data_IF_065785984791
#
_entry.id   IF_065785984791
#
_cell.length_a   1.000
_cell.length_b   1.000
_cell.length_c   1.000
_cell.angle_alpha   90.00
_cell.angle_beta   90.00
_cell.angle_gamma   90.00
#
_symmetry.space_group_name_H-M   'P 1'
#
loop_
_entity.id
_entity.type
_entity.pdbx_description
1 polymer ?
#
# COMPACT_ATOMS: atom_id res chain seq x y z
N UNK A 1 -6.42 -7.84 23.60
CA UNK A 1 -7.25 -6.93 22.19
C UNK A 1 -6.73 -6.76 20.95
N UNK A 2 -7.48 -6.53 20.07
CA UNK A 2 -7.33 -6.08 18.55
C UNK A 2 -7.52 -4.97 18.54
N UNK A 3 -6.50 -4.54 17.56
CA UNK A 3 -7.16 -2.54 17.44
C UNK A 3 -7.00 -2.83 15.80
N UNK A 4 -7.69 -2.22 15.25
CA UNK A 4 -7.86 -1.90 13.89
C UNK A 4 -8.47 -0.27 13.67
N UNK A 5 -8.45 0.29 12.36
CA UNK A 5 -8.60 1.59 12.25
C UNK A 5 -8.34 1.75 10.69
N UNK A 6 -9.18 2.77 9.98
CA UNK A 6 -9.06 3.54 8.72
C UNK A 6 -8.15 4.74 8.87
N UNK A 7 -7.82 5.58 7.70
CA UNK A 7 -7.11 6.72 7.66
C UNK A 7 -6.40 7.51 9.09
N UNK A 8 -6.76 8.25 9.67
CA UNK A 8 -6.28 8.91 10.67
C UNK A 8 -6.57 7.70 11.84
N UNK A 9 -7.43 6.87 11.73
CA UNK A 9 -7.27 5.83 13.30
C UNK A 9 -6.85 4.60 12.95
N UNK A 10 -6.02 4.13 11.49
CA UNK A 10 -4.84 3.28 11.51
C UNK A 10 -3.73 3.76 11.85
N UNK A 11 -3.77 5.49 12.10
CA UNK A 11 -2.46 5.83 12.21
C UNK A 11 -2.49 6.02 13.62
N UNK A 12 -3.09 6.01 14.48
CA UNK A 12 -3.46 5.98 15.48
C UNK A 12 -3.56 4.19 16.21
N UNK A 13 -3.63 3.11 15.07
CA UNK A 13 -3.57 1.73 14.92
C UNK A 13 -2.40 1.24 15.48
N UNK A 14 -1.44 2.30 14.53
CA UNK A 14 -0.27 2.10 14.46
C UNK A 14 0.40 2.06 15.82
N UNK A 15 0.42 3.58 16.09
CA UNK A 15 0.73 4.60 17.86
C UNK A 15 0.46 3.49 18.68
N UNK A 16 -1.17 2.90 18.70
CA UNK A 16 -1.67 1.88 20.09
C UNK A 16 -0.48 1.11 20.51
N UNK A 17 -0.30 -0.01 18.98
CA UNK A 17 0.66 -1.03 19.17
C UNK A 17 1.97 -0.90 19.49
N UNK A 18 2.78 0.72 19.19
CA UNK A 18 3.99 0.86 19.47
C UNK A 18 3.99 0.93 21.15
N UNK A 19 2.83 1.47 22.06
CA UNK A 19 3.03 1.78 23.23
C UNK A 19 2.49 0.82 24.08
N UNK A 20 0.88 0.13 23.62
CA UNK A 20 0.72 -0.84 24.87
C UNK A 20 0.81 -2.48 24.37
N UNK A 21 1.50 -2.94 25.11
CA UNK A 21 2.10 -4.65 24.83
C UNK A 21 0.50 -5.44 25.19
N UNK A 22 -0.41 -4.57 25.45
CA UNK A 22 -1.81 -5.52 25.65
C UNK A 22 -2.45 -5.95 23.66
N UNK A 23 -1.64 -4.83 23.04
CA UNK A 23 -2.41 -5.23 21.41
C UNK A 23 -1.48 -6.81 21.11
N UNK A 24 -2.41 -7.56 20.74
CA UNK A 24 -2.44 -8.81 20.20
C UNK A 24 -2.12 -8.91 18.70
N UNK A 25 -3.45 -8.35 17.93
CA UNK A 25 -3.04 -8.04 16.63
C UNK A 25 -3.40 -6.76 15.96
N UNK A 26 -3.41 -5.94 14.95
CA UNK A 26 -3.57 -5.14 14.04
C UNK A 26 -3.81 -5.27 12.94
N UNK A 27 -4.91 -4.28 12.65
CA UNK A 27 -5.98 -4.04 10.93
C UNK A 27 -5.54 -2.42 10.46
N UNK A 28 -4.10 -1.70 10.34
CA UNK A 28 -4.84 -0.44 10.01
C UNK A 28 -4.82 -0.71 8.31
N UNK A 29 -5.53 0.34 8.25
CA UNK A 29 -6.70 0.37 6.79
C UNK A 29 -6.51 1.97 6.48
N UNK A 30 -6.55 2.20 4.96
CA UNK A 30 -6.11 3.26 4.28
C UNK A 30 -5.39 4.36 4.71
N UNK A 31 -3.88 3.79 5.42
CA UNK A 31 -2.90 4.40 5.65
C UNK A 31 -1.40 4.08 5.67
N UNK A 32 -1.24 3.94 4.24
CA UNK A 32 0.19 3.38 3.90
C UNK A 32 0.95 4.56 3.85
N UNK A 33 1.16 5.08 5.13
CA UNK A 33 2.16 6.40 5.53
C UNK A 33 3.43 6.06 5.88
N UNK A 34 3.83 4.99 6.57
CA UNK A 34 5.12 4.73 7.11
C UNK A 34 5.88 5.09 6.63
N UNK A 35 7.24 5.47 7.28
CA UNK A 35 8.34 5.96 6.62
C UNK A 35 7.58 7.77 5.65
N UNK A 36 7.28 8.19 6.59
CA UNK A 36 6.42 9.79 6.45
C UNK A 36 7.38 10.85 5.58
N UNK A 37 8.97 10.92 6.40
CA UNK A 37 9.44 11.74 5.21
C UNK A 37 9.84 11.24 3.71
N UNK A 38 10.29 9.97 3.70
CA UNK A 38 10.03 9.21 2.16
C UNK A 38 8.79 9.30 1.48
N UNK A 39 7.86 9.13 2.16
CA UNK A 39 6.69 9.46 1.31
C UNK A 39 6.00 10.68 0.97
N UNK A 40 6.37 11.83 1.34
CA UNK A 40 6.31 13.14 0.73
C UNK A 40 6.80 13.53 -0.39
N UNK A 41 8.15 12.71 -0.07
CA UNK A 41 9.32 12.83 -1.45
C UNK A 41 9.21 11.96 -2.46
N UNK A 42 8.46 10.73 -2.02
CA UNK A 42 8.20 10.02 -3.19
C UNK A 42 7.16 10.53 -4.25
N UNK A 43 5.66 10.68 -3.03
CA UNK A 43 4.54 11.45 -3.83
C UNK A 43 4.75 12.82 -4.90
N UNK A 44 5.61 13.41 -4.19
CA UNK A 44 6.30 14.71 -5.40
C UNK A 44 6.88 14.18 -6.58
N UNK A 45 7.59 13.27 -6.33
CA UNK A 45 8.69 12.81 -7.19
C UNK A 45 7.72 11.74 -8.54
N UNK A 46 6.62 11.53 -7.59
CA UNK A 46 5.80 10.69 -8.70
C UNK A 46 4.56 11.51 -9.53
N UNK A 47 4.74 12.66 -9.13
CA UNK A 47 3.28 13.06 -9.75
C UNK A 47 2.93 14.64 -10.25
N UNK A 48 4.75 15.32 -9.15
CA UNK A 48 5.16 16.53 -9.96
C UNK A 48 4.00 17.75 -8.67
N UNK A 49 3.40 17.44 -8.11
CA UNK A 49 2.69 17.82 -7.25
C UNK A 49 1.95 17.40 -6.20
N UNK A 50 1.65 17.83 -5.16
CA UNK A 50 0.53 17.42 -4.02
C UNK A 50 -0.51 17.31 -3.98
N UNK A 51 -1.43 16.19 -4.49
CA UNK A 51 -2.43 15.26 -4.38
C UNK A 51 -3.18 16.25 -3.89
N UNK A 52 -4.57 17.06 -3.61
CA UNK A 52 -5.46 18.22 -3.33
C UNK A 52 -5.47 17.19 -1.79
N UNK A 53 -5.64 16.00 -1.59
CA UNK A 53 -6.06 15.55 -0.42
C UNK A 53 -4.82 15.68 0.51
N UNK A 54 -3.57 15.75 0.43
CA UNK A 54 -2.65 16.77 1.04
C UNK A 54 -3.02 18.11 1.42
N UNK A 55 -3.74 18.67 0.99
CA UNK A 55 -3.96 20.17 1.24
C UNK A 55 -3.20 20.62 2.17
N UNK A 56 -4.11 20.62 3.62
CA UNK A 56 -4.03 20.68 4.94
C UNK A 56 -2.16 20.41 5.36
N UNK A 57 -1.71 19.50 5.07
CA UNK A 57 -0.50 19.07 4.91
C UNK A 57 0.55 20.12 4.19
N UNK A 58 -0.17 20.53 2.63
CA UNK A 58 1.24 21.32 2.36
C UNK A 58 0.81 22.54 3.10
N UNK A 59 -0.40 23.14 2.99
CA UNK A 59 -0.71 24.79 3.69
C UNK A 59 0.46 24.64 5.05
N UNK A 60 0.90 23.57 5.80
CA UNK A 60 1.84 23.82 6.58
C UNK A 60 3.02 23.80 6.30
N UNK A 61 3.20 23.36 5.32
CA UNK A 61 4.63 23.27 4.38
C UNK A 61 5.35 21.86 5.43
N UNK A 62 4.67 21.04 5.40
CA UNK A 62 5.14 19.63 6.37
C UNK A 62 5.85 19.41 5.54
N UNK A 63 6.10 18.60 4.18
CA UNK A 63 6.38 17.90 3.68
C UNK A 63 7.92 18.15 3.37
N UNK A 64 8.19 19.27 2.78
CA UNK A 64 9.61 19.80 3.19
C UNK A 64 10.28 20.12 4.71
N UNK A 65 9.45 21.17 5.53
CA UNK A 65 9.75 20.80 7.13
C UNK A 65 10.05 19.46 7.80
N UNK A 66 9.62 18.46 7.17
CA UNK A 66 10.06 16.81 7.55
C UNK A 66 11.62 16.94 7.37
N UNK A 67 12.19 17.67 6.25
CA UNK A 67 13.52 17.25 5.74
C UNK A 67 14.39 17.92 6.80
N UNK A 68 14.18 18.93 7.49
CA UNK A 68 14.78 19.53 8.65
C UNK A 68 15.12 18.96 9.71
N UNK A 69 16.05 19.14 10.62
CA UNK A 69 16.18 18.40 11.72
C UNK A 69 15.08 18.66 13.02
N UNK A 70 14.28 19.70 13.22
CA UNK A 70 13.56 19.39 13.83
C UNK A 70 12.22 19.10 13.10
N UNK A 71 11.67 19.31 11.99
CA UNK A 71 10.91 17.86 11.22
C UNK A 71 11.33 16.64 11.88
N UNK A 72 12.86 15.82 11.43
CA UNK A 72 13.20 14.65 11.90
C UNK A 72 12.70 14.39 13.04
N UNK A 73 13.01 15.30 14.31
CA UNK A 73 12.20 15.20 15.56
C UNK A 73 11.27 14.97 15.82
N UNK A 74 10.12 15.80 15.47
CA UNK A 74 8.61 15.47 15.22
C UNK A 74 8.54 14.15 14.13
N UNK A 75 8.78 13.55 13.32
CA UNK A 75 9.26 12.09 13.05
C UNK A 75 9.38 11.21 13.62
N UNK A 76 10.35 11.35 14.99
CA UNK A 76 10.74 10.31 15.58
C UNK A 76 9.40 9.95 16.24
N UNK A 77 8.31 10.69 16.88
CA UNK A 77 7.43 10.84 17.79
C UNK A 77 5.98 10.27 16.77
N UNK A 78 5.99 10.89 15.89
CA UNK A 78 4.54 11.06 15.48
C UNK A 78 4.21 9.45 14.38
N UNK A 79 5.55 9.40 13.59
CA UNK A 79 5.88 8.45 12.71
C UNK A 79 5.48 7.11 13.25
N UNK A 80 4.87 6.57 12.87
CA UNK A 80 4.62 5.09 13.51
C UNK A 80 6.23 3.88 12.72
N UNK A 81 6.92 4.70 11.80
CA UNK A 81 8.02 3.98 11.22
C UNK A 81 8.68 3.78 12.36
N UNK A 82 9.09 5.23 13.06
CA UNK A 82 10.04 5.34 14.46
C UNK A 82 10.09 4.04 15.01
N UNK A 83 9.11 3.06 15.16
CA UNK A 83 8.34 1.92 16.27
C UNK A 83 8.63 0.98 15.60
N UNK A 84 9.17 0.65 14.72
CA UNK A 84 8.88 -0.55 13.37
C UNK A 84 9.36 -1.63 14.21
N UNK A 85 10.31 -1.44 15.28
CA UNK A 85 10.90 -2.84 15.74
C UNK A 85 9.89 -3.34 16.81
N UNK A 86 9.14 -1.96 17.32
CA UNK A 86 7.97 -2.94 18.21
C UNK A 86 6.72 -3.76 17.23
N UNK A 87 6.76 -3.79 16.12
CA UNK A 87 5.63 -4.56 15.54
C UNK A 87 5.33 -5.99 15.28
N UNK A 88 5.92 -6.49 17.05
CA UNK A 88 6.13 -7.84 16.50
C UNK A 88 4.89 -8.93 16.53
N UNK A 89 3.84 -8.48 16.75
CA UNK A 89 2.36 -9.02 17.11
C UNK A 89 2.09 -8.91 15.24
N UNK A 90 0.86 -10.16 15.44
CA UNK A 90 0.46 -9.91 13.67
C UNK A 90 -0.33 -8.40 13.33
N UNK A 91 -0.21 -8.59 11.77
CA UNK A 91 -0.72 -7.21 11.53
C UNK A 91 -1.38 -7.54 10.35
N UNK A 92 -2.23 -6.98 9.72
CA UNK A 92 -2.60 -7.26 8.42
C UNK A 92 -2.95 -5.73 7.28
N UNK A 93 -2.14 -5.89 6.95
CA UNK A 93 -2.18 -4.04 6.07
C UNK A 93 -2.91 -3.95 5.20
N UNK A 94 -3.94 -3.36 5.13
CA UNK A 94 -5.08 -2.34 3.97
C UNK A 94 -4.63 -1.54 3.37
N UNK A 95 -4.67 -1.61 1.75
CA UNK A 95 -4.31 -0.42 0.99
C UNK A 95 -5.32 -0.16 -0.17
N UNK A 96 -5.29 0.95 -0.81
CA UNK A 96 -6.13 0.98 -1.85
C UNK A 96 -5.35 1.03 -2.85
N UNK A 97 -5.34 0.47 -4.34
CA UNK A 97 -4.71 0.68 -5.40
C UNK A 97 -4.78 2.38 -5.77
N UNK A 98 -5.52 2.79 -5.75
CA UNK A 98 -6.16 4.18 -6.23
C UNK A 98 -6.39 5.38 -5.53
N UNK A 99 -5.54 5.31 -4.26
CA UNK A 99 -5.71 6.12 -2.91
C UNK A 99 -5.28 7.41 -3.63
N UNK A 100 -6.27 8.35 -3.03
CA UNK A 100 -5.82 10.40 -3.29
C UNK A 100 -4.71 10.52 -2.62
N UNK A 101 -4.37 9.87 -1.12
CA UNK A 101 -3.61 10.40 -0.27
C UNK A 101 -2.44 9.60 -0.33
N UNK A 102 -1.74 8.49 -0.63
CA UNK A 102 -0.70 7.86 -0.74
C UNK A 102 -0.90 6.87 -2.01
N UNK A 103 0.65 7.29 -2.87
CA UNK A 103 1.09 6.58 -3.90
C UNK A 103 0.76 5.07 -4.21
N UNK A 104 0.85 4.59 -5.01
CA UNK A 104 -0.04 2.98 -4.95
C UNK A 104 1.18 2.25 -5.07
N UNK A 105 2.46 2.66 -4.87
CA UNK A 105 3.78 1.36 -4.26
C UNK A 105 4.26 2.03 -2.95
N UNK A 106 3.36 3.11 -2.48
CA UNK A 106 3.93 3.33 -0.81
C UNK A 106 4.55 2.15 0.10
N UNK A 107 3.76 1.12 0.15
CA UNK A 107 4.28 0.21 1.11
C UNK A 107 6.11 -0.34 0.42
N UNK A 108 6.79 0.02 -0.35
CA UNK A 108 7.79 0.06 -1.00
C UNK A 108 8.84 -0.11 0.43
N UNK A 109 8.59 1.13 1.05
CA UNK A 109 8.79 2.10 1.95
C UNK A 109 8.92 1.37 3.79
N UNK A 110 8.57 0.86 3.64
CA UNK A 110 8.56 -0.01 5.16
C UNK A 110 7.78 -1.42 5.14
N UNK A 111 7.45 -1.47 4.27
CA UNK A 111 6.52 -3.24 4.27
C UNK A 111 7.81 -4.38 4.28
N UNK A 112 8.70 -4.38 4.00
CA UNK A 112 9.48 -5.54 3.83
C UNK A 112 10.39 -5.17 5.38
N UNK A 113 10.49 -3.79 5.99
CA UNK A 113 11.16 -3.87 7.68
C UNK A 113 10.57 -4.00 8.54
N UNK A 114 9.14 -4.21 8.39
CA UNK A 114 8.11 -4.24 9.49
C UNK A 114 8.27 -6.31 10.14
N UNK A 115 8.35 -6.13 11.36
CA UNK A 115 9.01 -7.76 12.21
C UNK A 115 7.75 -8.58 12.45
N UNK A 116 8.19 -9.59 12.30
CA UNK A 116 6.54 -10.75 13.17
C UNK A 116 5.65 -11.52 11.73
N UNK A 117 4.46 -11.91 12.00
CA UNK A 117 3.59 -12.26 10.98
C UNK A 117 3.09 -10.84 10.61
N UNK A 118 2.80 -10.79 9.46
CA UNK A 118 2.80 -9.73 8.39
C UNK A 118 1.49 -10.12 7.11
N UNK A 119 0.56 -9.62 7.03
CA UNK A 119 0.06 -9.54 5.40
C UNK A 119 -0.50 -8.76 5.24
N UNK A 120 -0.46 -7.95 3.59
CA UNK A 120 -0.60 -7.45 2.81
C UNK A 120 -1.86 -7.43 1.61
N UNK A 121 -2.63 -5.90 1.91
CA UNK A 121 -3.83 -6.78 0.69
C UNK A 121 -4.25 -4.93 0.03
N UNK A 122 -3.83 -5.50 -1.56
CA UNK A 122 -4.40 -3.93 -2.21
C UNK A 122 -5.41 -4.32 -2.38
N UNK A 123 -6.50 -3.30 -2.32
CA UNK A 123 -8.02 -3.80 -3.00
C UNK A 123 -7.62 -3.08 -4.51
N UNK A 124 -8.23 -3.43 -5.46
CA UNK A 124 -7.64 -2.96 -6.45
C UNK A 124 -9.33 -2.28 -6.90
N UNK A 125 -8.70 -0.90 -7.76
CA UNK A 125 -9.89 -0.07 -8.29
C UNK A 125 -10.98 0.38 -7.23
N UNK A 126 -10.20 0.57 -6.09
CA UNK A 126 -10.61 1.71 -4.96
C UNK A 126 -9.74 2.80 -4.67
N UNK A 127 -10.64 3.71 -3.77
CA UNK A 127 -9.85 4.89 -3.49
C UNK A 127 -9.61 4.59 -1.79
N UNK A 128 -9.62 5.93 -1.59
CA UNK A 128 -8.95 6.34 0.13
C UNK A 128 -10.30 5.44 1.55
N UNK A 129 -11.65 5.35 0.12
CA UNK A 129 -12.90 5.02 1.31
C UNK A 129 -13.01 3.29 1.42
N UNK A 130 -12.08 2.46 0.36
CA UNK A 130 -12.27 1.09 0.47
C UNK A 130 -13.37 0.71 -0.03
N UNK A 131 -13.75 -0.68 -0.36
CA UNK A 131 -15.14 -1.02 -1.02
C UNK A 131 -15.94 -1.59 0.79
N UNK A 132 -17.04 -1.81 0.10
CA UNK A 132 -17.69 -2.23 1.43
C UNK A 132 -17.50 -4.02 1.94
N UNK A 133 -16.04 -4.70 0.86
CA UNK A 133 -16.02 -6.25 1.17
C UNK A 133 -14.77 -5.97 2.13
N UNK A 134 -14.19 -4.81 1.93
CA UNK A 134 -12.34 -4.51 2.90
C UNK A 134 -12.63 -5.04 4.17
N UNK A 135 -13.83 -4.67 4.98
CA UNK A 135 -14.17 -4.83 6.24
C UNK A 135 -14.56 -6.35 6.51
N UNK A 136 -15.09 -6.82 5.85
CA UNK A 136 -15.63 -7.92 5.73
C UNK A 136 -14.20 -9.10 6.25
N UNK A 137 -13.44 -8.88 4.70
CA UNK A 137 -12.29 -9.53 4.25
C UNK A 137 -11.41 -9.14 5.90
N UNK A 138 -11.17 -8.26 6.36
CA UNK A 138 -10.33 -8.14 7.64
C UNK A 138 -11.17 -8.88 8.73
N UNK A 139 -12.49 -9.09 9.07
CA UNK A 139 -13.13 -10.04 10.22
C UNK A 139 -12.69 -11.43 10.28
N UNK A 140 -12.47 -12.01 8.40
CA UNK A 140 -11.84 -13.50 8.49
C UNK A 140 -10.89 -13.79 9.30
N UNK A 141 -10.22 -12.14 9.03
CA UNK A 141 -8.51 -12.93 9.68
C UNK A 141 -8.41 -12.46 10.98
N UNK A 142 -9.59 -11.58 11.76
CA UNK A 142 -9.49 -10.85 12.72
C UNK A 142 -10.14 -12.22 13.21
N UNK A 143 -10.82 -13.56 12.79
CA UNK A 143 -11.34 -14.68 13.50
C UNK A 143 -10.38 -15.50 13.59
N UNK A 144 -9.44 -15.64 12.82
CA UNK A 144 -8.64 -16.10 12.55
C UNK A 144 -7.62 -16.47 13.65
N UNK A 145 -6.95 -15.11 14.08
CA UNK A 145 -6.59 -14.42 15.48
C UNK A 145 -6.65 -14.95 16.03
N UNK A 146 -8.38 -14.52 16.58
CA UNK A 146 -9.16 -14.98 18.34
C UNK A 146 -9.06 -15.98 18.00
N UNK A 147 -9.09 -17.42 17.44
CA UNK A 147 -8.87 -18.55 17.40
C UNK A 147 -7.81 -19.21 17.52
N UNK A 148 -6.62 -18.63 17.34
CA UNK A 148 -5.22 -19.19 17.20
C UNK A 148 -5.00 -20.01 16.21
N UNK A 149 -5.89 -19.60 15.00
CA UNK A 149 -5.62 -20.47 13.72
C UNK A 149 -4.58 -19.62 12.98
N UNK A 150 -3.86 -20.58 12.27
CA UNK A 150 -2.72 -20.23 11.34
C UNK A 150 -3.26 -19.72 10.10
N UNK A 151 -3.59 -18.15 9.64
CA UNK A 151 -4.24 -17.86 8.70
C UNK A 151 -3.14 -17.74 7.63
N UNK A 152 -3.80 -18.09 6.04
CA UNK A 152 -2.57 -18.47 4.83
C UNK A 152 -2.03 -17.38 4.73
N UNK A 153 -0.61 -17.43 4.26
CA UNK A 153 0.01 -16.25 3.99
C UNK A 153 0.74 -16.36 2.26
N UNK A 154 1.39 -15.42 2.28
CA UNK A 154 2.13 -15.19 0.34
C UNK A 154 3.59 -14.79 1.18
N UNK A 155 4.62 -15.49 0.28
CA UNK A 155 5.73 -14.41 0.30
C UNK A 155 6.01 -14.07 -1.03
N UNK A 156 6.88 -13.30 -1.53
CA UNK A 156 7.48 -13.15 -2.77
C UNK A 156 8.80 -12.46 -2.99
N UNK A 157 9.44 -12.52 -3.76
CA UNK A 157 10.64 -11.96 -4.62
C UNK A 157 10.27 -11.45 -5.84
N UNK A 158 11.02 -10.50 -5.88
CA UNK A 158 10.91 -9.55 -7.41
C UNK A 158 12.23 -10.06 -8.12
N UNK A 159 11.94 -10.58 -9.22
CA UNK A 159 12.81 -11.39 -10.65
C UNK A 159 13.17 -9.95 -11.72
N UNK A 160 13.96 -9.13 -11.49
CA UNK A 160 13.89 -8.25 -11.96
C UNK A 160 12.86 -7.00 -11.73
N UNK A 161 12.72 -6.23 -12.94
CA UNK A 161 11.71 -5.09 -12.54
C UNK A 161 10.06 -5.72 -13.16
N UNK A 162 9.96 -6.57 -13.75
CA UNK A 162 8.95 -6.80 -14.94
C UNK A 162 8.20 -7.93 -14.03
N UNK A 163 8.78 -8.79 -13.15
CA UNK A 163 8.16 -9.90 -12.59
C UNK A 163 8.55 -10.25 -11.29
N UNK A 164 7.17 -10.49 -10.71
CA UNK A 164 6.90 -11.28 -9.07
C UNK A 164 6.96 -12.40 -9.14
N UNK A 165 7.32 -13.49 -8.04
CA UNK A 165 7.30 -14.59 -8.02
C UNK A 165 6.83 -14.99 -6.42
N UNK A 166 5.60 -15.25 -6.35
CA UNK A 166 4.73 -16.15 -5.10
C UNK A 166 5.04 -17.01 -4.50
N UNK A 167 5.02 -17.48 -3.43
CA UNK A 167 5.44 -19.04 -2.95
C UNK A 167 3.65 -18.57 -1.61
N UNK A 168 2.60 -19.05 -1.62
CA UNK A 168 1.71 -19.88 -0.86
C UNK A 168 2.14 -20.46 -0.15
N UNK A 169 1.75 -20.37 1.28
CA UNK A 169 1.83 -21.43 2.97
C UNK A 169 1.26 -22.08 2.81
N UNK A 170 -0.37 -22.39 1.90
CA UNK A 170 -0.98 -23.61 1.61
C UNK A 170 -1.70 -23.02 0.24
N UNK A 171 -2.75 -24.44 -0.35
CA UNK A 171 -3.21 -24.30 -1.44
C UNK A 171 -3.96 -23.33 -1.93
N UNK A 172 -4.25 -22.33 -2.23
CA UNK A 172 -4.94 -20.80 -2.63
C UNK A 172 -5.88 -21.44 -3.28
N UNK A 173 -7.44 -20.97 -3.55
CA UNK A 173 -7.88 -21.43 -4.34
C UNK A 173 -8.07 -20.42 -5.46
N UNK A 174 -7.60 -19.23 -5.60
CA UNK A 174 -7.29 -18.49 -6.88
C UNK A 174 -6.01 -17.67 -6.87
N UNK A 175 -4.76 -17.41 -7.56
CA UNK A 175 -3.69 -16.55 -7.61
C UNK A 175 -3.99 -15.46 -9.19
N UNK A 176 -4.30 -14.27 -8.46
CA UNK A 176 -4.31 -13.49 -10.02
C UNK A 176 -3.14 -12.61 -10.35
N UNK A 177 -2.63 -11.98 -11.21
CA UNK A 177 -1.88 -10.89 -11.80
C UNK A 177 -2.80 -9.89 -12.11
N UNK A 178 -2.66 -8.74 -11.07
CA UNK A 178 -3.45 -7.04 -11.37
C UNK A 178 -2.65 -6.54 -12.20
N UNK A 179 -3.05 -6.02 -13.26
CA UNK A 179 -2.19 -4.43 -13.58
C UNK A 179 -3.10 -3.68 -14.33
N UNK A 180 -2.51 -2.26 -14.40
CA UNK A 180 -3.12 -1.19 -15.20
C UNK A 180 -2.15 -0.16 -15.36
N UNK A 181 -2.32 0.55 -16.58
CA UNK A 181 -1.58 1.45 -17.50
C UNK A 181 -1.77 2.39 -17.43
N UNK A 182 -0.95 3.53 -17.14
CA UNK A 182 -1.48 4.95 -16.97
C UNK A 182 -0.22 5.53 -18.13
N UNK A 183 -0.36 5.69 -19.86
CA UNK A 183 0.23 6.38 -20.63
C UNK A 183 1.06 7.85 -20.54
N UNK A 184 0.25 8.48 -19.69
CA UNK A 184 0.77 9.73 -19.23
C UNK A 184 1.07 9.98 -18.25
N UNK A 185 0.79 9.85 -17.63
CA UNK A 185 1.55 9.80 -16.22
C UNK A 185 1.86 8.89 -14.97
N UNK A 186 2.70 8.75 -14.10
CA UNK A 186 3.28 7.99 -13.31
C UNK A 186 2.11 8.12 -12.03
N UNK A 187 0.55 7.98 -12.36
CA UNK A 187 -0.58 8.54 -11.47
C UNK A 187 -1.93 7.23 -11.47
N UNK A 188 -1.94 6.59 -10.51
CA UNK A 188 -2.84 5.48 -10.70
C UNK A 188 -4.00 5.55 -9.75
N UNK A 189 -4.01 7.08 -9.48
CA UNK A 189 -5.08 7.55 -8.27
C UNK A 189 -6.48 6.97 -8.99
N UNK A 190 -7.61 6.77 -8.79
CA UNK A 190 -8.75 6.64 -8.83
C UNK A 190 -10.01 7.82 -9.38
N UNK A 191 -9.48 8.60 -9.05
CA UNK A 191 -10.07 10.21 -9.15
C UNK A 191 -9.64 10.31 -10.42
N UNK A 192 -8.10 9.95 -10.57
CA UNK A 192 -7.52 10.68 -12.20
C UNK A 192 -7.57 9.74 -13.32
N UNK A 193 -7.45 8.52 -13.51
CA UNK A 193 -7.13 6.99 -13.74
C UNK A 193 -8.77 6.65 -14.14
N UNK A 194 -9.32 6.63 -13.27
CA UNK A 194 -10.81 5.54 -13.10
C UNK A 194 -10.26 4.17 -12.90
N UNK A 195 -11.62 2.94 -12.96
CA UNK A 195 -11.00 1.94 -12.88
C UNK A 195 -10.36 1.08 -13.58
N UNK A 196 -9.25 1.31 -14.19
CA UNK A 196 -8.99 0.31 -15.04
C UNK A 196 -7.98 -0.83 -14.53
N UNK A 197 -8.00 -0.81 -13.11
CA UNK A 197 -7.44 -2.13 -13.05
C UNK A 197 -7.73 -3.95 -13.20
N UNK A 198 -7.11 -4.40 -14.33
CA UNK A 198 -7.57 -5.82 -14.92
C UNK A 198 -6.75 -6.70 -14.26
N UNK A 199 -7.41 -7.87 -14.01
CA UNK A 199 -6.58 -9.42 -13.54
C UNK A 199 -6.47 -10.48 -14.63
N UNK A 200 -5.45 -11.84 -14.55
CA UNK A 200 -5.74 -12.74 -15.23
C UNK A 200 -5.23 -13.67 -14.21
N UNK A 201 -6.17 -14.72 -14.32
CA UNK A 201 -5.25 -15.94 -13.57
C UNK A 201 -4.40 -16.15 -13.81
N UNK A 202 -3.10 -16.58 -12.70
CA UNK A 202 -1.81 -17.09 -12.61
C UNK A 202 -2.26 -18.91 -12.75
N UNK A 203 -1.11 -19.74 -13.25
CA UNK A 203 -1.75 -21.25 -13.28
C UNK A 203 -0.37 -21.43 -12.17
N UNK A 204 -0.22 -22.13 -10.89
CA UNK A 204 0.93 -22.75 -10.48
C UNK A 204 1.48 -23.48 -11.19
N UNK A 205 3.33 -23.47 -10.83
CA UNK A 205 4.72 -23.93 -11.14
C UNK A 205 4.05 -25.43 -10.73
N UNK A 206 5.13 -26.41 -11.38
CA UNK A 206 5.50 -27.59 -10.92
C UNK A 206 6.06 -26.99 -8.97
N UNK A 207 6.83 -26.56 -8.72
CA UNK A 207 6.94 -26.73 -7.22
C UNK A 207 5.73 -25.76 -6.40
N UNK A 208 4.69 -25.56 -7.03
CA UNK A 208 3.55 -24.85 -6.48
C UNK A 208 3.33 -23.25 -6.45
N UNK A 209 4.66 -22.50 -7.01
CA UNK A 209 4.94 -21.34 -6.95
C UNK A 209 4.05 -20.64 -8.15
N UNK A 210 4.07 -19.17 -8.06
CA UNK A 210 3.04 -18.50 -9.28
C UNK A 210 3.92 -17.19 -9.53
N UNK A 211 3.85 -17.26 -11.34
CA UNK A 211 4.88 -16.11 -11.80
C UNK A 211 3.79 -15.07 -12.08
N UNK A 212 3.72 -14.35 -11.86
CA UNK A 212 3.37 -12.67 -12.34
C UNK A 212 4.30 -11.91 -13.25
N UNK A 213 4.26 -11.93 -14.32
CA UNK A 213 5.42 -10.69 -15.51
C UNK A 213 4.47 -10.45 -16.34
N UNK A 214 4.68 -9.11 -16.22
CA UNK A 214 4.08 -7.90 -17.32
C UNK A 214 5.41 -7.45 -18.16
N UNK A 215 4.63 -6.76 -19.32
CA UNK A 215 5.66 -6.01 -20.02
C UNK A 215 5.71 -4.61 -20.18
N UNK A 216 6.75 -4.00 -19.74
CA UNK A 216 7.17 -2.66 -20.25
C UNK A 216 6.04 -2.19 -21.03
N UNK A 217 5.33 -1.23 -20.98
CA UNK A 217 4.00 -0.63 -21.41
C UNK A 217 4.83 0.52 -22.76
N UNK A 218 4.84 0.90 -23.87
CA UNK A 218 5.57 1.65 -24.63
C UNK A 218 5.55 2.92 -24.44
N UNK A 219 4.81 3.35 -23.51
CA UNK A 219 4.58 4.95 -23.23
C UNK A 219 4.39 4.93 -21.30
N UNK A 220 4.43 5.61 -20.71
CA UNK A 220 4.13 5.83 -19.73
C UNK A 220 4.53 4.62 -18.24
N UNK A 221 3.53 4.61 -17.60
CA UNK A 221 3.82 3.57 -16.49
C UNK A 221 3.23 2.37 -16.16
N UNK A 222 3.22 1.42 -15.89
CA UNK A 222 2.59 0.14 -15.71
C UNK A 222 2.82 -0.44 -14.66
N UNK A 223 1.35 -0.21 -13.46
CA UNK A 223 1.69 -0.79 -12.08
C UNK A 223 1.20 -2.51 -11.72
N UNK A 224 1.81 -2.98 -11.60
CA UNK A 224 1.18 -4.53 -11.30
C UNK A 224 1.36 -5.15 -9.80
N UNK A 225 0.78 -6.08 -9.27
CA UNK A 225 0.76 -6.90 -8.13
C UNK A 225 0.07 -8.31 -8.45
N UNK A 226 0.73 -9.41 -7.51
CA UNK A 226 0.13 -10.36 -7.57
C UNK A 226 -1.23 -10.71 -6.47
N UNK A 227 -2.38 -11.11 -6.08
CA UNK A 227 -3.16 -11.57 -5.48
C UNK A 227 -3.54 -12.94 -5.32
N UNK A 228 -3.86 -13.30 -4.06
CA UNK A 228 -3.99 -15.11 -3.68
C UNK A 228 -5.50 -14.61 -2.61
N UNK A 229 -6.26 -15.71 -3.26
CA UNK A 229 -7.68 -16.04 -2.84
C UNK A 229 -7.31 -17.05 -2.14
N UNK A 230 -7.40 -17.30 -0.52
CA UNK A 230 -7.59 -18.69 0.17
C UNK A 230 -8.88 -18.74 1.08
N UNK A 231 -9.78 -19.93 0.70
CA UNK A 231 -10.80 -20.63 1.30
C UNK A 231 -11.00 -20.61 2.99
N UNK A 232 -11.96 -19.94 3.52
CA UNK A 232 -12.15 -19.59 5.34
C UNK A 232 -12.66 -20.65 5.26
N UNK A 233 -12.11 -21.23 6.46
CA UNK A 233 -12.58 -22.18 7.90
C UNK A 233 -13.35 -21.92 8.88
N UNK A 234 -13.94 -20.56 8.95
CA UNK A 234 -14.18 -20.00 10.10
C UNK A 234 -15.63 -19.70 9.73
N UNK A 235 -16.23 -19.20 10.54
CA UNK A 235 -17.62 -19.08 10.72
C UNK A 235 -18.15 -17.94 9.64
N UNK A 236 -17.22 -16.89 9.68
CA UNK A 236 -17.42 -15.52 8.74
C UNK A 236 -17.05 -16.20 7.20
N UNK A 237 -17.43 -15.90 6.35
CA UNK A 237 -17.63 -15.97 5.10
C UNK A 237 -17.11 -14.11 4.72
N UNK A 238 -16.72 -13.99 4.25
CA UNK A 238 -15.70 -14.51 2.96
C UNK A 238 -14.35 -14.95 2.84
N UNK A 239 -13.77 -15.54 1.60
CA UNK A 239 -12.66 -15.89 1.73
C UNK A 239 -11.37 -14.77 1.90
N UNK A 240 -10.26 -15.61 2.33
CA UNK A 240 -9.06 -14.27 3.18
C UNK A 240 -8.80 -14.33 1.39
N UNK A 241 -8.11 -12.58 1.86
CA UNK A 241 -7.70 -11.97 0.05
C UNK A 241 -6.36 -11.31 0.58
N UNK A 242 -5.24 -12.33 0.28
CA UNK A 242 -3.73 -10.88 0.27
C UNK A 242 -3.31 -10.85 -1.03
N UNK A 243 -2.30 -10.02 -1.11
CA UNK A 243 -1.28 -9.41 -1.94
C UNK A 243 0.08 -9.51 -1.55
N UNK A 244 0.57 -9.07 -2.78
CA UNK A 244 2.15 -8.56 -2.30
C UNK A 244 2.39 -6.95 -2.51
N UNK A 245 3.34 -6.60 -2.62
CA UNK A 245 3.44 -4.78 -3.21
C UNK A 245 3.23 -5.14 -4.57
N UNK A 246 3.07 -3.84 -4.44
CA UNK A 246 2.17 -2.64 -6.11
C UNK A 246 4.11 -2.42 -6.85
N UNK A 247 3.88 -2.99 -7.68
CA UNK A 247 5.47 -2.73 -8.78
C UNK A 247 5.11 -1.58 -9.77
N UNK A 248 6.16 -0.81 -10.00
CA UNK A 248 5.87 0.04 -11.18
C UNK A 248 6.85 0.23 -11.53
N UNK A 249 6.61 -0.32 -13.26
CA UNK A 249 7.64 -0.43 -14.34
C UNK A 249 7.43 0.64 -15.52
N UNK A 250 7.80 1.60 -16.10
CA UNK A 250 9.56 1.32 -15.49
C UNK A 250 9.29 2.05 -14.02
N UNK A 251 10.73 1.76 -12.81
CA UNK A 251 10.73 2.41 -11.94
C UNK A 251 11.56 3.69 -12.01
N UNK A 252 10.75 4.35 -12.83
CA UNK A 252 11.41 5.54 -12.80
C UNK A 252 10.08 6.66 -12.27
N UNK A 253 10.98 7.89 -11.35
CA UNK A 253 10.15 9.11 -11.00
C UNK A 253 10.41 10.64 -12.08
N UNK A 254 9.36 10.23 -12.62
CA UNK A 254 9.32 12.12 -13.97
C UNK A 254 9.76 13.13 -12.90
N UNK A 255 9.74 13.35 -11.46
CA UNK A 255 10.35 14.37 -10.95
C UNK A 255 10.99 14.28 -9.85
N UNK A 256 11.79 13.12 -10.38
CA UNK A 256 13.09 12.70 -8.68
C UNK A 256 13.73 14.10 -8.65
N UNK A 257 14.70 14.15 -7.67
CA UNK A 257 15.14 14.97 -7.09
C UNK A 257 14.88 16.58 -7.31
N UNK A 258 13.22 16.80 -7.33
CA UNK A 258 12.78 18.31 -7.64
C UNK A 258 11.83 18.24 -6.36
N UNK A 259 11.48 17.32 -4.99
CA UNK A 259 11.00 17.36 -4.15
C UNK A 259 11.89 18.80 -3.50
N UNK A 260 11.12 19.71 -2.58
CA UNK A 260 11.29 20.74 -1.91
C UNK A 260 12.07 21.59 -2.69
N UNK A 261 12.16 21.37 -3.78
CA UNK A 261 12.78 23.05 -4.54
C UNK A 261 12.11 23.26 -4.95
N UNK A 262 12.07 24.89 -4.58
CA UNK A 262 11.11 26.29 -5.14
C UNK A 262 9.61 26.09 -4.33
N UNK A 263 8.61 27.48 -5.06
CA UNK A 263 7.39 27.18 -4.11
C UNK A 263 6.67 26.16 -4.54
N UNK A 264 6.38 25.32 -3.79
CA UNK A 264 5.61 24.39 -3.82
C UNK A 264 4.19 24.53 -3.64
N UNK A 265 3.84 25.46 -2.74
CA UNK A 265 2.33 26.16 -2.51
C UNK A 265 1.71 26.16 -3.40
N UNK A 266 2.22 26.91 -4.87
CA UNK A 266 1.69 27.20 -6.06
C UNK A 266 1.07 26.05 -6.82
N UNK A 267 1.75 24.66 -6.53
CA UNK A 267 1.20 23.40 -7.47
C UNK A 267 0.58 22.69 -6.41
N UNK A 268 -0.34 22.96 -5.78
CA UNK A 268 -1.69 22.47 -5.33
C UNK A 268 -2.92 22.19 -6.29
N UNK A 269 -3.02 23.04 -7.69
CA UNK A 269 -3.74 23.16 -8.86
C UNK A 269 -3.29 21.88 -9.51
N UNK A 270 -4.60 20.68 -9.64
CA UNK A 270 -4.15 19.78 -10.80
C UNK A 270 -4.06 20.54 -11.90
N UNK A 271 -3.05 18.97 -12.63
CA UNK A 271 -2.68 19.57 -14.03
C UNK A 271 -3.86 20.22 -14.87
N UNK A 272 -3.86 21.21 -15.29
CA UNK A 272 -4.64 21.72 -16.28
C UNK A 272 -5.05 20.59 -17.22
N UNK A 273 -6.32 21.01 -17.62
CA UNK A 273 -7.26 20.11 -18.20
C UNK A 273 -6.73 20.81 -19.60
N UNK A 274 -6.22 19.87 -20.41
CA UNK A 274 -5.75 20.00 -21.65
C UNK A 274 -7.31 19.63 -22.09
N UNK A 275 -8.24 21.32 -22.47
CA UNK A 275 -9.20 21.19 -23.59
C UNK A 275 -9.01 20.57 -24.57
N UNK A 276 -9.68 19.02 -25.01
CA UNK A 276 -9.76 19.04 -26.21
C UNK A 276 -11.02 18.27 -26.35
#
# INVERSE_FOLDING_TARGET
FLVLGGSKRGWTTWLTAAVDKRVKAIVPISIDMLNLGQQFIHHWEAYGFFAPALKDYVEFDLPCRMQTPQGQELLRVVDPYAYRDRYTMPKLVISSTGDQFFVTDSSRFYYGDLLGPKWLRYTPNTDHKQDDNTGIEALSWIDDILDNKTSPRITWTLEGDDTIRVSPTSQPKEVRLWQATNPNARDFRLETLGPVWTSQALTPAADGTYTGKVQEPATGWKAFFVEATFPTAGVIEPDQVYSTEVKIIPDTLPYAGTACGGDQKANLESPRQSSF
#
